data_IF_835631562717
#
_entry.id   IF_835631562717
#
_cell.length_a   1.000
_cell.length_b   1.000
_cell.length_c   1.000
_cell.angle_alpha   90.00
_cell.angle_beta   90.00
_cell.angle_gamma   90.00
#
_symmetry.space_group_name_H-M   'P 1'
#
loop_
_entity.id
_entity.type
_entity.pdbx_description
1 polymer ?
#
# COMPACT_ATOMS: atom_id res chain seq x y z
N UNK A 1 -10.25 -4.23 -0.39
CA UNK A 1 -10.33 -4.20 -1.55
C UNK A 1 -9.10 -5.02 -2.69
N UNK A 2 -7.89 -4.52 -2.93
CA UNK A 2 -6.88 -5.17 -3.26
C UNK A 2 -7.04 -6.80 -3.71
N UNK A 3 -6.98 -7.23 -2.31
CA UNK A 3 -7.33 -8.70 -2.47
C UNK A 3 -8.66 -9.44 -3.21
N UNK A 4 -9.26 -8.63 -2.47
CA UNK A 4 -10.72 -8.86 -4.25
C UNK A 4 -10.65 -8.77 -5.34
N UNK A 5 -9.87 -7.57 -6.05
CA UNK A 5 -9.21 -7.47 -6.96
C UNK A 5 -8.32 -8.70 -7.33
N UNK A 6 -7.36 -8.96 -6.73
CA UNK A 6 -6.47 -10.01 -6.83
C UNK A 6 -7.00 -11.67 -7.02
N UNK A 7 -7.90 -11.61 -6.57
CA UNK A 7 -8.92 -12.62 -6.55
C UNK A 7 -9.91 -13.18 -7.83
N UNK A 8 -10.00 -11.82 -8.60
CA UNK A 8 -11.12 -11.96 -9.00
C UNK A 8 -10.24 -11.92 -10.30
N UNK A 9 -8.50 -11.53 -10.68
CA UNK A 9 -7.79 -11.82 -11.98
C UNK A 9 -7.26 -12.64 -11.77
N UNK A 10 -7.41 -13.62 -10.74
CA UNK A 10 -6.73 -15.31 -10.31
C UNK A 10 -5.74 -14.93 -10.15
N UNK A 11 -4.76 -14.26 -9.88
CA UNK A 11 -3.58 -14.17 -9.62
C UNK A 11 -3.16 -15.27 -8.86
N UNK A 12 -1.55 -15.92 -9.35
CA UNK A 12 -1.34 -16.99 -8.45
C UNK A 12 -0.86 -16.72 -7.16
N UNK A 13 -0.08 -15.49 -7.28
CA UNK A 13 0.23 -14.76 -5.77
C UNK A 13 -0.41 -15.47 -4.51
N UNK A 14 -0.09 -16.05 -3.89
CA UNK A 14 -0.13 -15.85 -2.51
C UNK A 14 -0.31 -14.47 -2.12
N UNK A 15 -1.49 -14.10 -1.03
CA UNK A 15 -1.43 -12.86 -0.40
C UNK A 15 -1.39 -12.85 1.07
N UNK A 16 -0.76 -12.40 1.56
CA UNK A 16 -0.60 -11.81 2.57
C UNK A 16 -0.85 -10.36 3.68
N UNK A 17 -1.26 -10.70 4.66
CA UNK A 17 -1.61 -9.70 5.41
C UNK A 17 -1.06 -9.06 6.72
N UNK A 18 0.01 -8.52 7.00
CA UNK A 18 0.46 -8.32 8.57
C UNK A 18 -0.35 -7.58 9.33
N UNK A 19 -0.70 -8.25 10.62
CA UNK A 19 -1.28 -7.49 11.33
C UNK A 19 -0.25 -7.38 12.93
N UNK A 20 -0.65 -6.19 13.53
CA UNK A 20 0.02 -5.97 15.00
C UNK A 20 -0.51 -8.06 16.29
N UNK A 21 0.81 -8.54 16.29
CA UNK A 21 0.85 -9.43 17.13
C UNK A 21 -0.04 -9.10 18.36
N UNK A 22 0.07 -7.87 19.26
CA UNK A 22 -0.75 -7.80 20.65
C UNK A 22 -2.71 -7.68 20.04
N UNK A 23 -2.73 -7.41 18.84
CA UNK A 23 -4.34 -8.08 18.79
C UNK A 23 -4.78 -9.33 18.99
N UNK A 24 -3.61 -10.27 18.57
CA UNK A 24 -4.08 -11.72 19.28
C UNK A 24 -4.29 -11.63 20.69
N UNK A 25 -3.51 -11.14 21.73
CA UNK A 25 -3.59 -10.96 23.09
C UNK A 25 -4.68 -10.15 23.16
N UNK A 26 -5.13 -9.00 22.74
CA UNK A 26 -6.50 -7.83 23.64
C UNK A 26 -7.67 -9.15 23.19
N UNK A 27 -7.57 -10.07 21.79
CA UNK A 27 -8.71 -11.13 21.55
C UNK A 27 -8.83 -11.88 22.59
N UNK A 28 -7.38 -12.56 22.78
CA UNK A 28 -7.67 -13.62 24.29
C UNK A 28 -8.06 -12.90 25.85
N UNK A 29 -7.52 -11.63 26.40
CA UNK A 29 -7.81 -11.16 27.51
C UNK A 29 -9.24 -11.03 27.68
N UNK A 30 -10.29 -10.99 26.88
CA UNK A 30 -11.62 -10.86 27.25
C UNK A 30 -12.16 -9.69 27.84
N UNK A 31 -11.03 -8.59 27.26
CA UNK A 31 -11.61 -7.55 27.86
C UNK A 31 -12.14 -6.86 26.41
N UNK A 32 -13.87 -5.91 27.09
CA UNK A 32 -13.91 -4.93 25.71
C UNK A 32 -12.82 -4.28 24.86
N UNK A 33 -12.84 -5.26 23.66
CA UNK A 33 -12.33 -4.77 22.47
C UNK A 33 -12.83 -3.05 21.52
N UNK A 34 -12.37 -2.64 21.21
CA UNK A 34 -12.13 -1.26 20.68
C UNK A 34 -13.12 -1.76 19.35
N UNK A 35 -14.17 -0.88 19.42
CA UNK A 35 -15.13 -0.75 18.11
C UNK A 35 -13.65 -0.93 16.90
N UNK A 36 -12.89 -0.17 16.54
CA UNK A 36 -12.12 -0.04 15.63
C UNK A 36 -11.26 -1.73 15.29
N UNK A 37 -10.96 -2.21 16.35
CA UNK A 37 -10.04 -3.63 16.30
C UNK A 37 -11.10 -4.64 15.70
N UNK A 38 -12.17 -4.31 16.57
CA UNK A 38 -13.29 -5.68 16.31
C UNK A 38 -13.39 -5.85 14.63
N UNK A 39 -13.67 -4.35 14.12
CA UNK A 39 -14.40 -4.70 12.88
C UNK A 39 -12.90 -4.52 11.90
N UNK A 40 -11.75 -4.07 12.28
CA UNK A 40 -10.58 -4.71 11.73
C UNK A 40 -10.07 -6.53 11.60
N UNK A 41 -10.77 -6.61 12.99
CA UNK A 41 -10.28 -8.67 13.24
C UNK A 41 -11.53 -8.85 12.00
N UNK A 42 -12.48 -8.47 12.15
CA UNK A 42 -13.40 -9.04 11.05
C UNK A 42 -13.29 -8.88 9.32
N UNK A 43 -12.59 -8.13 9.38
CA UNK A 43 -12.10 -7.81 8.22
C UNK A 43 -11.15 -8.41 7.60
N UNK A 44 -10.19 -8.75 8.52
CA UNK A 44 -9.07 -9.90 8.79
C UNK A 44 -9.17 -10.87 8.22
N UNK A 45 -10.82 -11.37 9.17
CA UNK A 45 -11.12 -13.15 9.03
C UNK A 45 -12.08 -13.11 7.57
N UNK A 46 -12.67 -12.24 7.10
CA UNK A 46 -13.12 -11.89 5.96
C UNK A 46 -12.19 -12.08 4.85
N UNK A 47 -11.13 -11.59 5.06
CA UNK A 47 -10.14 -11.62 3.85
C UNK A 47 -9.74 -12.83 4.02
N UNK A 48 -9.13 -13.76 4.93
CA UNK A 48 -8.75 -15.26 4.65
C UNK A 48 -9.74 -16.02 4.44
N UNK A 49 -10.64 -15.82 4.48
CA UNK A 49 -11.49 -16.59 4.25
C UNK A 49 -12.39 -16.47 2.58
N UNK A 50 -12.69 -15.70 2.34
CA UNK A 50 -13.05 -15.00 0.91
C UNK A 50 -11.96 -15.21 -0.04
N UNK A 51 -10.78 -14.87 0.16
CA UNK A 51 -9.66 -14.27 -0.96
C UNK A 51 -8.21 -14.95 -0.38
N UNK A 52 -8.76 -16.14 0.44
CA UNK A 52 -7.14 -17.17 0.83
C UNK A 52 -5.89 -16.15 1.02
N UNK A 53 -6.39 -15.31 2.13
CA UNK A 53 -5.09 -14.26 1.96
C UNK A 53 -4.73 -15.18 3.54
N UNK A 54 -3.33 -15.22 3.75
CA UNK A 54 -2.39 -15.43 4.89
C UNK A 54 -2.02 -14.64 5.89
N UNK A 55 -2.88 -14.25 7.03
CA UNK A 55 -2.46 -13.82 8.27
C UNK A 55 -1.34 -13.88 8.97
N UNK A 56 -0.15 -12.84 8.90
CA UNK A 56 0.71 -13.42 9.83
C UNK A 56 1.05 -11.97 10.67
N UNK A 57 1.04 -12.47 12.31
CA UNK A 57 1.35 -11.70 13.21
C UNK A 57 2.46 -10.99 13.13
N UNK A 58 2.81 -9.85 13.37
CA UNK A 58 4.20 -9.36 13.08
C UNK A 58 4.19 -8.31 14.46
N UNK A 59 5.60 -8.02 15.18
CA UNK A 59 6.12 -7.88 16.51
C UNK A 59 6.68 -6.30 15.95
N UNK A 60 6.23 -5.56 16.76
CA UNK A 60 6.79 -3.61 16.80
C UNK A 60 8.53 -3.83 16.73
N UNK A 61 9.10 -3.18 16.06
CA UNK A 61 10.21 -2.73 16.02
C UNK A 61 10.15 -1.65 17.57
N UNK A 62 10.38 -1.73 18.59
CA UNK A 62 11.24 -1.13 19.03
C UNK A 62 12.12 0.35 18.95
N UNK A 63 11.73 1.38 18.48
CA UNK A 63 12.55 2.48 18.71
C UNK A 63 12.69 3.01 19.78
N UNK A 64 14.31 3.29 19.92
CA UNK A 64 15.05 4.41 21.01
C UNK A 64 14.53 5.80 21.56
N UNK A 65 13.44 6.15 20.97
CA UNK A 65 12.90 7.61 20.45
C UNK A 65 12.10 7.93 21.63
N UNK A 66 12.21 9.19 22.53
CA UNK A 66 11.09 9.51 23.67
C UNK A 66 9.91 9.25 23.11
N UNK A 67 8.96 8.66 23.83
CA UNK A 67 8.04 7.71 23.36
C UNK A 67 7.87 6.48 22.83
N UNK A 68 7.70 5.73 23.47
CA UNK A 68 7.72 4.39 23.08
C UNK A 68 6.56 3.83 22.16
N UNK A 69 6.48 4.58 21.28
CA UNK A 69 5.40 4.43 20.03
C UNK A 69 6.37 3.06 19.57
N UNK A 70 5.27 1.95 19.11
CA UNK A 70 5.19 0.73 18.84
C UNK A 70 5.15 1.20 17.30
N UNK A 71 6.38 0.88 16.30
CA UNK A 71 6.19 0.94 15.03
C UNK A 71 6.57 -0.53 14.42
N UNK A 72 5.86 -0.46 13.52
CA UNK A 72 5.77 -1.83 12.59
C UNK A 72 6.20 -1.09 10.85
N UNK A 73 7.73 -0.83 10.41
CA UNK A 73 8.35 -0.48 9.99
C UNK A 73 8.65 -1.64 8.52
N UNK A 74 8.34 -1.09 7.32
CA UNK A 74 8.71 -1.17 6.28
C UNK A 74 9.58 -2.94 6.13
N UNK A 75 11.16 -2.40 7.04
CA UNK A 75 12.33 -3.32 7.09
C UNK A 75 12.07 -4.29 7.87
N UNK A 76 10.78 -4.45 8.21
CA UNK A 76 10.06 -5.38 8.97
C UNK A 76 9.68 -6.88 8.14
N UNK A 77 9.88 -6.20 6.59
CA UNK A 77 9.51 -7.30 5.45
C UNK A 77 10.22 -8.33 5.46
N UNK A 78 11.75 -7.77 5.87
CA UNK A 78 12.84 -8.50 5.33
C UNK A 78 12.83 -9.71 6.36
N UNK A 79 12.20 -9.80 7.29
CA UNK A 79 12.32 -11.03 8.20
C UNK A 79 11.53 -12.17 7.57
N UNK A 80 10.34 -11.99 6.76
CA UNK A 80 9.33 -12.83 6.23
C UNK A 80 10.64 -14.05 5.02
N UNK A 81 11.47 -14.58 5.65
CA UNK A 81 12.37 -15.26 4.99
C UNK A 81 11.43 -16.79 4.29
N UNK A 82 10.46 -17.12 4.98
CA UNK A 82 9.57 -18.16 4.20
C UNK A 82 9.35 -18.03 3.02
N UNK A 83 9.14 -16.46 2.45
CA UNK A 83 8.87 -16.31 1.17
C UNK A 83 10.43 -15.85 0.08
N UNK A 84 10.31 -16.41 -1.07
CA UNK A 84 11.43 -15.96 -1.97
C UNK A 84 11.73 -14.67 -2.28
N UNK A 85 10.65 -14.07 -2.53
CA UNK A 85 10.31 -12.28 -3.15
C UNK A 85 9.03 -12.06 -2.61
N UNK A 86 8.89 -10.83 -1.94
CA UNK A 86 7.71 -10.05 -1.85
C UNK A 86 7.56 -8.74 -2.40
N UNK A 87 6.49 -8.53 -3.39
CA UNK A 87 5.79 -7.23 -3.97
C UNK A 87 4.79 -6.70 -2.48
N UNK A 88 5.34 -5.47 -2.11
CA UNK A 88 4.43 -4.99 -1.48
C UNK A 88 3.91 -3.77 -1.89
N UNK A 89 2.64 -3.39 -1.99
CA UNK A 89 1.51 -2.69 -2.64
C UNK A 89 1.35 -2.02 -1.35
N UNK A 90 1.44 -0.36 -1.36
CA UNK A 90 0.66 1.01 -0.59
C UNK A 90 -0.52 0.86 -0.55
N UNK A 91 -1.14 0.80 0.81
CA UNK A 91 -2.41 0.64 0.53
C UNK A 91 -3.14 1.93 -0.14
N UNK A 92 -4.22 2.21 -0.52
CA UNK A 92 -5.19 3.44 -0.76
C UNK A 92 -4.70 2.96 -2.58
N UNK A 93 -4.75 2.01 -3.10
CA UNK A 93 -4.87 1.62 -4.54
C UNK A 93 -5.89 0.99 -5.09
N UNK A 94 -5.89 0.93 -6.22
CA UNK A 94 -6.91 0.43 -7.18
C UNK A 94 -6.03 -0.74 -8.01
N UNK A 95 -6.55 -1.99 -7.93
CA UNK A 95 -5.84 -2.80 -8.83
C UNK A 95 -6.64 -2.64 -10.55
N UNK A 96 -5.94 -2.90 -11.25
CA UNK A 96 -6.71 -3.11 -12.49
C UNK A 96 -6.22 -4.14 -13.16
N UNK A 97 -5.12 -4.40 -13.19
CA UNK A 97 -4.93 -5.92 -13.88
C UNK A 97 -3.53 -6.77 -12.95
N UNK A 98 -3.56 -7.52 -12.50
CA UNK A 98 -2.86 -8.38 -12.03
C UNK A 98 -1.66 -9.39 -12.53
N UNK A 99 -1.88 -9.18 -14.04
CA UNK A 99 -0.67 -9.85 -14.66
C UNK A 99 0.78 -9.92 -14.47
N UNK A 100 0.66 -8.00 -15.09
CA UNK A 100 2.10 -7.42 -15.05
C UNK A 100 2.78 -7.33 -13.90
N UNK A 101 1.94 -7.54 -12.84
CA UNK A 101 2.54 -7.54 -11.10
C UNK A 101 3.39 -8.89 -10.85
N UNK A 102 2.52 -10.07 -11.32
CA UNK A 102 2.83 -11.14 -11.20
C UNK A 102 4.02 -11.63 -11.96
N UNK A 103 4.59 -11.12 -13.44
CA UNK A 103 5.59 -11.37 -14.15
C UNK A 103 6.75 -10.21 -13.48
N UNK A 104 6.48 -9.33 -12.24
CA UNK A 104 7.72 -9.19 -11.18
C UNK A 104 8.23 -9.75 -10.75
N UNK A 105 7.58 -11.42 -10.10
CA UNK A 105 8.40 -12.93 -9.40
C UNK A 105 9.17 -13.07 -10.39
N UNK A 106 9.07 -13.02 -11.47
CA UNK A 106 9.80 -13.70 -12.25
C UNK A 106 11.35 -13.33 -12.52
N UNK A 107 11.18 -11.81 -12.31
CA UNK A 107 12.20 -10.97 -13.12
C UNK A 107 13.29 -10.97 -12.23
N UNK A 108 14.69 -11.51 -13.18
CA UNK A 108 15.53 -11.08 -12.74
C UNK A 108 16.05 -10.17 -11.85
N UNK A 109 16.33 -10.18 -10.71
CA UNK A 109 17.07 -9.08 -8.97
C UNK A 109 18.23 -9.45 -8.73
N UNK A 110 19.07 -8.52 -8.76
CA UNK A 110 20.30 -8.58 -8.82
C UNK A 110 20.89 -7.67 -7.59
N UNK A 111 19.74 -7.10 -7.07
CA UNK A 111 19.74 -6.37 -5.46
C UNK A 111 18.47 -7.23 -4.26
N UNK A 112 18.95 -6.90 -3.34
CA UNK A 112 17.33 -7.43 -2.48
C UNK A 112 16.60 -6.22 -2.27
N UNK A 113 16.43 -4.55 -2.52
CA UNK A 113 15.18 -3.97 -2.95
C UNK A 113 15.52 -3.80 -4.04
N UNK A 114 14.06 -3.21 -4.67
CA UNK A 114 13.94 -2.77 -5.90
C UNK A 114 12.41 -1.83 -5.13
N UNK A 115 12.08 -0.43 -6.08
CA UNK A 115 11.43 0.28 -5.86
C UNK A 115 10.83 0.97 -7.37
N UNK A 116 9.16 1.04 -7.09
CA UNK A 116 8.44 1.71 -8.15
C UNK A 116 7.91 2.56 -7.90
N UNK A 117 8.15 4.04 -8.43
CA UNK A 117 7.23 4.88 -8.06
C UNK A 117 6.83 5.71 -9.37
N UNK A 118 5.54 6.49 -9.55
CA UNK A 118 4.95 7.18 -10.53
C UNK A 118 5.01 8.98 -10.44
N UNK A 119 5.91 9.26 -9.80
CA UNK A 119 6.15 11.00 -9.47
C UNK A 119 6.96 11.11 -10.24
N UNK A 120 6.82 12.70 -10.05
CA UNK A 120 7.84 13.49 -11.24
C UNK A 120 9.23 14.02 -10.52
N UNK A 121 10.07 13.98 -11.01
CA UNK A 121 11.76 14.46 -10.43
C UNK A 121 11.70 15.66 -9.54
N UNK A 122 10.58 16.47 -9.20
CA UNK A 122 10.50 17.31 -8.59
C UNK A 122 10.03 16.97 -6.99
N UNK A 123 9.39 15.92 -6.89
CA UNK A 123 9.08 15.57 -5.16
C UNK A 123 9.61 14.89 -4.55
N UNK A 124 9.88 14.32 -3.49
CA UNK A 124 10.44 13.50 -2.70
C UNK A 124 9.24 12.26 -2.85
N UNK A 125 9.40 11.09 -3.72
CA UNK A 125 8.42 10.12 -3.93
C UNK A 125 8.86 9.16 -3.19
N UNK A 126 7.79 9.05 -2.42
CA UNK A 126 7.61 7.64 -1.26
C UNK A 126 6.95 6.34 -2.22
N UNK A 127 7.76 5.35 -2.25
CA UNK A 127 7.42 4.61 -3.54
C UNK A 127 6.31 3.82 -3.32
N UNK A 128 5.38 3.54 -3.89
CA UNK A 128 4.22 2.83 -3.98
C UNK A 128 4.28 1.37 -4.38
N UNK A 129 5.00 0.97 -5.12
CA UNK A 129 6.01 -1.04 -5.24
C UNK A 129 6.97 -0.69 -5.10
N UNK A 130 6.45 -1.90 -3.88
CA UNK A 130 8.36 -2.28 -3.52
C UNK A 130 8.45 -3.69 -3.87
N UNK A 131 9.35 -4.34 -4.38
CA UNK A 131 10.19 -5.55 -4.75
C UNK A 131 11.19 -5.85 -3.73
N UNK A 132 10.63 -6.88 -3.14
CA UNK A 132 12.46 -7.28 -1.88
C UNK A 132 12.26 -8.42 -2.28
N UNK A 133 13.35 -9.03 -1.71
CA UNK A 133 13.96 -10.68 -1.17
C UNK A 133 14.18 -10.48 0.18
N UNK A 134 13.36 -11.46 0.94
CA UNK A 134 13.36 -11.30 2.23
C UNK A 134 14.86 -11.93 2.87
N UNK A 135 15.77 -11.14 3.98
CA UNK A 135 16.76 -12.16 4.37
C UNK A 135 17.29 -11.95 5.76
N UNK A 136 17.47 -13.00 6.85
CA UNK A 136 17.63 -12.58 8.15
C UNK A 136 19.10 -11.46 8.61
N UNK A 137 19.84 -11.45 7.08
CA UNK A 137 20.85 -10.52 7.21
C UNK A 137 20.73 -9.02 6.94
N UNK A 138 20.00 -9.14 5.90
CA UNK A 138 19.58 -7.67 5.96
C UNK A 138 18.33 -6.69 7.39
N UNK A 139 17.53 -7.74 7.61
CA UNK A 139 16.74 -7.74 8.47
C UNK A 139 17.61 -7.22 9.61
N UNK A 140 18.70 -7.96 10.12
CA UNK A 140 19.55 -7.03 11.05
C UNK A 140 19.85 -6.03 11.10
N UNK A 141 20.64 -5.89 9.85
CA UNK A 141 21.30 -4.64 9.41
C UNK A 141 20.44 -3.22 9.30
N UNK A 142 19.03 -3.54 9.28
CA UNK A 142 17.82 -2.43 8.82
C UNK A 142 17.57 -2.32 10.69
N UNK A 143 17.10 -3.32 11.16
CA UNK A 143 16.96 -3.41 12.29
C UNK A 143 18.18 -2.38 13.57
N UNK A 144 19.26 -2.52 13.33
CA UNK A 144 20.23 -1.89 14.13
C UNK A 144 20.19 -0.38 13.81
N UNK A 145 20.10 0.04 12.20
CA UNK A 145 20.05 1.66 11.99
C UNK A 145 18.92 2.06 12.28
N UNK A 146 17.51 1.02 12.58
CA UNK A 146 16.54 1.73 12.64
C UNK A 146 16.30 2.11 14.08
N UNK A 147 16.55 1.42 15.16
CA UNK A 147 16.85 1.81 16.65
C UNK A 147 17.79 2.50 17.12
N UNK A 148 18.84 2.86 16.04
CA UNK A 148 19.60 4.30 16.33
C UNK A 148 19.15 5.15 15.91
N UNK A 149 18.37 5.59 14.99
CA UNK A 149 17.59 7.00 14.32
C UNK A 149 16.11 7.54 13.91
N UNK A 150 15.56 6.51 14.31
CA UNK A 150 13.97 7.02 14.56
C UNK A 150 13.58 6.91 13.40
N UNK A 151 13.84 6.34 12.09
CA UNK A 151 13.92 6.73 11.32
C UNK A 151 12.15 6.26 10.30
N UNK A 152 11.87 7.15 9.34
CA UNK A 152 10.21 7.16 8.87
C UNK A 152 10.31 5.77 8.08
N UNK A 153 9.48 4.73 7.35
CA UNK A 153 9.24 4.31 6.37
C UNK A 153 9.78 4.54 4.89
N UNK A 154 9.46 5.90 4.78
CA UNK A 154 10.17 7.37 3.76
C UNK A 154 11.54 6.74 3.69
N UNK A 155 11.90 7.36 4.84
CA UNK A 155 13.68 7.45 4.95
C UNK A 155 14.01 6.55 4.91
N UNK A 156 14.04 5.26 5.32
CA UNK A 156 14.33 3.70 5.30
C UNK A 156 14.17 3.64 3.58
N UNK A 157 12.92 3.45 2.63
CA UNK A 157 13.04 3.42 1.53
C UNK A 157 13.63 4.12 0.50
N UNK A 158 13.92 5.06 0.84
CA UNK A 158 15.04 6.67 0.19
C UNK A 158 16.06 6.30 0.20
N UNK A 159 16.41 5.63 1.37
CA UNK A 159 17.98 5.70 1.50
C UNK A 159 19.01 3.81 1.60
N UNK A 160 17.42 3.52 1.22
CA UNK A 160 18.06 2.00 0.70
C UNK A 160 17.62 0.79 0.09
N UNK A 161 17.11 1.65 -1.01
CA UNK A 161 16.24 1.32 -2.35
C UNK A 161 16.61 1.93 -3.52
N UNK A 162 17.37 1.92 -4.75
CA UNK A 162 17.81 1.96 -5.74
C UNK A 162 16.25 2.02 -6.40
N UNK A 163 15.77 3.57 -6.69
CA UNK A 163 14.87 3.97 -7.44
C UNK A 163 14.61 3.62 -9.38
N UNK A 164 14.19 2.37 -9.26
CA UNK A 164 13.44 1.88 -10.35
C UNK A 164 12.65 2.76 -11.14
N UNK A 165 12.90 3.83 -11.36
CA UNK A 165 12.06 4.70 -12.16
C UNK A 165 11.49 4.42 -13.52
N UNK A 166 12.17 3.05 -13.85
CA UNK A 166 11.43 2.65 -15.62
C UNK A 166 11.12 1.00 -15.23
N UNK A 167 9.86 0.61 -15.37
CA UNK A 167 9.33 -0.89 -15.10
C UNK A 167 10.44 -1.44 -15.33
N UNK A 168 10.87 -2.47 -15.11
CA UNK A 168 11.50 -3.78 -15.30
C UNK A 168 11.32 -5.12 -16.90
N UNK A 169 10.06 -4.99 -16.67
CA UNK A 169 9.42 -5.43 -17.92
C UNK A 169 9.75 -5.07 -19.46
N UNK A 170 11.34 -5.31 -19.87
CA UNK A 170 11.87 -5.40 -21.18
C UNK A 170 10.86 -6.27 -21.96
N UNK A 171 9.98 -5.10 -22.83
CA UNK A 171 9.30 -6.37 -23.99
C UNK A 171 7.77 -5.72 -24.42
N UNK A 172 7.00 -4.91 -23.23
CA UNK A 172 5.57 -4.15 -23.35
C UNK A 172 5.88 -2.84 -22.99
N UNK A 173 5.94 -2.01 -24.21
CA UNK A 173 6.16 -0.25 -24.12
C UNK A 173 4.71 0.08 -23.71
N UNK A 174 3.53 -0.93 -23.91
CA UNK A 174 2.44 -0.32 -23.79
C UNK A 174 1.86 -0.29 -21.86
N UNK A 175 2.37 -1.06 -21.42
CA UNK A 175 1.93 -1.75 -20.08
C UNK A 175 2.46 -0.77 -18.98
N UNK A 176 1.63 -0.06 -18.45
CA UNK A 176 2.18 0.52 -16.96
C UNK A 176 1.82 0.04 -15.86
N UNK A 177 3.03 -0.29 -14.91
CA UNK A 177 2.88 -0.95 -13.50
C UNK A 177 2.22 -0.16 -13.02
N UNK A 178 2.52 1.13 -12.56
CA UNK A 178 2.13 2.06 -12.00
C UNK A 178 1.50 3.57 -12.49
N UNK A 179 0.90 3.84 -11.81
CA UNK A 179 0.37 4.99 -11.89
C UNK A 179 -0.06 6.09 -10.81
N UNK A 180 0.12 7.32 -10.45
CA UNK A 180 -0.69 8.13 -9.08
C UNK A 180 -1.67 8.86 -9.40
N UNK A 181 -2.67 9.15 -9.12
CA UNK A 181 -3.48 10.20 -9.06
C UNK A 181 -3.11 11.76 -9.28
N UNK A 182 -2.07 11.73 -8.40
CA UNK A 182 -1.47 13.47 -8.15
C UNK A 182 -0.57 13.56 -9.74
N UNK A 183 -0.50 12.43 -10.35
CA UNK A 183 0.15 12.55 -12.12
C UNK A 183 -0.56 12.77 -13.20
N UNK A 184 -2.12 12.34 -12.97
CA UNK A 184 -2.77 13.39 -13.91
C UNK A 184 -2.69 14.52 -14.18
N UNK A 185 -2.48 15.61 -13.32
CA UNK A 185 -2.46 17.13 -13.27
C UNK A 185 -1.29 17.26 -14.65
N UNK A 186 -0.53 16.63 -14.39
CA UNK A 186 0.78 16.47 -15.30
C UNK A 186 0.26 15.86 -16.95
N UNK A 187 -0.81 15.33 -16.88
CA UNK A 187 -1.17 14.53 -18.33
C UNK A 187 -1.37 15.85 -19.60
N UNK A 188 -1.00 15.65 -20.56
CA UNK A 188 -1.32 16.44 -21.52
C UNK A 188 -2.90 16.15 -22.27
N UNK A 189 -2.70 16.83 -23.26
CA UNK A 189 -4.26 17.47 -23.50
C UNK A 189 -4.44 15.72 -24.63
N UNK A 190 -2.97 15.35 -24.56
CA UNK A 190 -3.86 13.73 -25.60
C UNK A 190 -3.55 12.72 -24.34
N UNK A 191 -4.17 12.96 -23.45
CA UNK A 191 -4.49 11.72 -22.44
C UNK A 191 -5.60 11.23 -22.99
N UNK A 192 -5.51 9.83 -22.55
CA UNK A 192 -6.78 8.97 -23.02
C UNK A 192 -7.22 8.21 -21.97
N UNK A 193 -8.35 8.19 -21.12
CA UNK A 193 -8.72 7.59 -20.45
C UNK A 193 -8.79 6.15 -20.62
N UNK A 194 -9.37 5.70 -21.60
CA UNK A 194 -9.59 4.47 -21.97
C UNK A 194 -8.18 3.50 -22.44
N UNK A 195 -7.42 4.19 -22.84
CA UNK A 195 -5.77 3.39 -23.07
C UNK A 195 -5.26 3.64 -21.69
N UNK A 196 -5.34 4.70 -20.70
CA UNK A 196 -4.58 4.39 -19.50
C UNK A 196 -5.29 3.13 -18.53
N UNK A 197 -7.16 3.15 -18.55
CA UNK A 197 -7.44 2.12 -17.44
C UNK A 197 -7.07 0.76 -18.37
N UNK A 198 -7.09 0.58 -19.67
CA UNK A 198 -6.81 -0.47 -20.56
C UNK A 198 -5.20 -1.14 -20.26
N UNK A 199 -4.04 0.07 -20.08
CA UNK A 199 -2.70 -0.17 -20.16
C UNK A 199 -2.03 -0.15 -18.49
N UNK A 200 -2.93 0.42 -17.51
CA UNK A 200 -2.48 0.53 -16.19
C UNK A 200 -2.82 -0.51 -15.46
N UNK A 201 -1.74 -1.19 -14.56
CA UNK A 201 -1.66 -2.20 -13.35
C UNK A 201 -2.40 -1.83 -12.21
N UNK A 202 -1.43 -1.08 -11.51
CA UNK A 202 -1.62 -0.13 -9.98
C UNK A 202 -2.21 1.10 -10.40
N UNK A 203 -3.10 1.39 -9.46
CA UNK A 203 -3.52 2.83 -9.64
C UNK A 203 -3.11 3.36 -8.55
N UNK A 204 -2.37 4.06 -7.82
CA UNK A 204 -2.07 4.18 -6.48
C UNK A 204 -2.77 6.07 -6.44
N UNK A 205 -3.72 5.95 -4.89
CA UNK A 205 -4.49 7.58 -5.08
C UNK A 205 -3.31 7.86 -3.89
N UNK A 206 -3.06 9.68 -3.79
CA UNK A 206 -1.93 10.02 -3.13
C UNK A 206 -2.90 11.88 -4.19
N UNK A 207 -2.62 12.83 -3.67
CA UNK A 207 -3.19 13.70 -4.36
C UNK A 207 -2.70 14.86 -2.79
N UNK A 208 -2.31 16.02 -3.68
CA UNK A 208 -1.81 17.10 -2.82
C UNK A 208 -2.94 17.92 -2.20
N UNK A 209 -2.80 18.13 -0.66
CA UNK A 209 -3.85 18.49 0.21
C UNK A 209 -5.08 17.81 0.66
N UNK A 210 -5.04 16.69 0.23
CA UNK A 210 -6.09 15.73 -0.13
C UNK A 210 -6.02 14.91 1.60
N UNK A 211 -6.98 14.10 2.09
CA UNK A 211 -6.75 13.14 2.77
C UNK A 211 -6.75 11.98 2.45
N UNK A 212 -6.60 10.97 2.45
CA UNK A 212 -6.22 9.49 1.72
C UNK A 212 -7.60 8.77 0.93
N UNK A 213 -8.08 8.35 0.23
CA UNK A 213 -9.45 7.77 -0.74
C UNK A 213 -10.16 7.19 0.63
N UNK A 214 -10.06 6.61 1.92
CA UNK A 214 -10.61 6.50 2.62
C UNK A 214 -11.13 7.24 3.40
N UNK A 215 -10.80 8.51 3.17
CA UNK A 215 -11.64 9.54 4.19
C UNK A 215 -12.77 10.05 3.10
N UNK A 216 -13.97 10.89 3.72
CA UNK A 216 -14.50 12.28 3.31
C UNK A 216 -14.03 13.18 3.25
N UNK A 217 -13.51 13.66 1.90
CA UNK A 217 -12.25 14.75 1.62
C UNK A 217 -13.17 16.18 1.61
N UNK A 218 -12.92 17.09 2.56
CA UNK A 218 -13.78 18.75 2.23
C UNK A 218 -13.81 18.72 0.58
N UNK A 219 -15.25 19.49 0.33
CA UNK A 219 -15.56 19.42 -1.16
C UNK A 219 -14.33 20.54 -1.73
N UNK A 220 -13.76 21.53 -0.95
CA UNK A 220 -13.44 22.62 -1.51
C UNK A 220 -11.89 21.93 -1.84
N UNK A 221 -11.03 20.89 -1.04
CA UNK A 221 -10.23 20.41 -1.07
C UNK A 221 -10.15 19.37 -2.73
N UNK A 222 -11.46 18.60 -2.64
CA UNK A 222 -11.57 17.81 -3.66
C UNK A 222 -12.19 18.78 -4.43
N UNK A 223 -12.18 19.84 -5.03
CA UNK A 223 -12.12 20.56 -6.40
C UNK A 223 -10.95 21.14 -6.23
N UNK A 224 -10.15 21.39 -5.51
CA UNK A 224 -8.68 22.05 -5.54
C UNK A 224 -7.63 20.74 -6.56
N UNK A 225 -7.60 19.67 -5.75
CA UNK A 225 -6.87 18.33 -6.12
C UNK A 225 -7.54 18.01 -7.52
N UNK A 226 -8.18 18.30 -8.33
CA UNK A 226 -9.02 17.93 -9.40
C UNK A 226 -8.64 18.31 -10.56
N UNK A 227 -7.55 17.50 -11.72
CA UNK A 227 -6.95 17.94 -12.87
C UNK A 227 -7.82 18.58 -13.81
N UNK A 228 -7.02 19.48 -14.47
CA UNK A 228 -7.69 20.10 -15.21
C UNK A 228 -8.00 19.90 -16.62
N UNK A 229 -7.77 18.61 -17.31
CA UNK A 229 -7.43 17.96 -18.58
C UNK A 229 -8.87 17.04 -18.15
N UNK A 230 -10.18 17.03 -19.59
CA UNK A 230 -11.18 16.76 -19.58
C UNK A 230 -11.19 15.16 -18.99
N UNK A 231 -10.35 14.53 -20.18
CA UNK A 231 -10.08 13.14 -19.97
C UNK A 231 -9.43 12.55 -18.84
N UNK A 232 -8.24 13.44 -18.41
CA UNK A 232 -7.65 13.13 -16.73
C UNK A 232 -8.35 13.55 -15.81
N UNK A 233 -9.25 14.24 -15.55
CA UNK A 233 -10.32 14.59 -14.17
C UNK A 233 -11.39 13.59 -14.61
N UNK A 234 -12.17 12.75 -15.81
CA UNK A 234 -12.52 12.00 -16.16
C UNK A 234 -12.04 10.41 -15.05
N UNK A 235 -10.53 10.10 -15.49
CA UNK A 235 -10.00 8.99 -15.29
C UNK A 235 -9.75 9.05 -13.60
N UNK A 236 -9.74 10.63 -13.18
CA UNK A 236 -9.39 10.79 -11.31
C UNK A 236 -10.75 10.81 -10.90
N UNK A 237 -11.89 10.77 -11.37
CA UNK A 237 -13.41 10.51 -10.68
C UNK A 237 -13.77 9.26 -10.58
N UNK A 238 -13.13 8.35 -11.94
CA UNK A 238 -13.70 7.31 -11.89
C UNK A 238 -12.41 6.36 -11.03
N UNK A 239 -11.85 6.60 -11.04
CA UNK A 239 -10.88 6.01 -9.59
C UNK A 239 -10.81 6.15 -8.27
N UNK A 240 -11.59 7.40 -8.03
CA UNK A 240 -11.58 7.54 -6.53
C UNK A 240 -13.50 7.20 -6.36
N UNK A 241 -14.54 7.51 -6.98
CA UNK A 241 -15.34 6.55 -6.87
C UNK A 241 -15.73 5.22 -7.08
N UNK A 242 -14.69 4.22 -8.29
CA UNK A 242 -14.57 2.88 -7.98
C UNK A 242 -13.89 2.29 -6.71
N UNK A 243 -12.54 3.41 -5.94
CA UNK A 243 -12.57 3.05 -4.85
C UNK A 243 -14.06 3.16 -3.57
N UNK A 244 -14.26 4.04 -3.87
CA UNK A 244 -15.38 4.42 -3.10
C UNK A 244 -16.35 3.19 -3.06
N UNK A 245 -16.76 3.34 -4.13
CA UNK A 245 -17.33 1.59 -3.87
C UNK A 245 -17.62 0.16 -4.03
N UNK A 246 -16.17 -0.08 -4.18
CA UNK A 246 -15.66 -1.27 -3.57
C UNK A 246 -15.40 -1.25 -2.93
N UNK A 247 -14.96 -0.05 -1.82
CA UNK A 247 -14.95 0.19 -0.41
C UNK A 247 -16.42 -0.58 0.58
N UNK A 248 -17.40 0.37 0.03
CA UNK A 248 -19.13 -0.12 0.67
C UNK A 248 -18.85 -1.61 0.42
N UNK A 249 -18.89 -2.05 -0.68
CA UNK A 249 -19.44 -3.27 -1.65
C UNK A 249 -18.21 -4.59 -0.70
N UNK A 250 -17.23 -4.42 -0.58
CA UNK A 250 -15.93 -5.50 0.08
C UNK A 250 -15.90 -5.26 0.85
N UNK A 251 -15.66 -4.47 1.90
CA UNK A 251 -15.64 -3.65 3.10
C UNK A 251 -16.81 -3.61 4.16
N UNK A 252 -17.41 -3.33 3.23
CA UNK A 252 -18.66 -2.63 3.82
C UNK A 252 -18.77 -1.52 5.13
N UNK A 253 -17.78 -0.71 4.48
CA UNK A 253 -17.16 0.60 4.91
C UNK A 253 -17.45 1.86 4.20
N UNK A 254 -18.01 2.85 4.83
CA UNK A 254 -18.44 4.12 4.63
C UNK A 254 -17.21 5.11 4.67
N UNK A 255 -17.39 6.04 4.46
CA UNK A 255 -15.77 6.70 4.22
C UNK A 255 -15.79 7.36 5.63
N UNK A 256 -14.39 7.81 6.13
CA UNK A 256 -13.94 7.98 7.36
C UNK A 256 -14.54 9.81 6.87
N UNK A 257 -15.02 10.47 8.05
CA UNK A 257 -14.74 11.77 8.41
C UNK A 257 -13.63 12.73 9.01
N UNK A 258 -12.94 13.32 7.88
CA UNK A 258 -11.96 14.00 8.15
C UNK A 258 -12.36 14.95 9.65
N UNK A 259 -11.34 14.02 10.64
CA UNK A 259 -11.32 15.01 11.68
C UNK A 259 -11.53 14.22 13.29
N UNK A 260 -11.94 12.81 13.01
CA UNK A 260 -12.29 11.69 14.13
C UNK A 260 -11.12 10.77 14.35
N UNK A 261 -9.76 10.63 13.78
CA UNK A 261 -8.52 9.87 13.94
C UNK A 261 -7.92 10.73 14.25
N UNK A 262 -7.92 11.79 15.28
CA UNK A 262 -6.96 12.18 16.11
C UNK A 262 -7.77 12.85 17.18
N UNK A 263 -8.49 12.39 18.47
CA UNK A 263 -9.49 12.57 19.41
C UNK A 263 -10.11 11.43 20.13
N UNK A 264 -9.10 10.44 20.33
CA UNK A 264 -9.74 9.39 21.45
C UNK A 264 -9.32 8.25 21.48
N UNK A 265 -8.06 8.41 22.97
CA UNK A 265 -6.98 7.35 23.18
C UNK A 265 -5.65 6.79 22.86
N UNK A 266 -4.73 8.17 23.18
CA UNK A 266 -3.10 7.59 22.82
C UNK A 266 -2.67 6.38 22.75
N UNK A 267 -3.70 5.29 22.33
CA UNK A 267 -3.15 3.60 22.54
C UNK A 267 -2.46 3.20 21.10
N UNK A 268 -1.34 3.90 20.55
CA UNK A 268 -0.07 3.66 20.00
C UNK A 268 0.02 2.32 19.07
N UNK A 269 -1.04 2.50 18.35
CA UNK A 269 -1.52 1.46 17.01
C UNK A 269 -1.73 2.31 15.47
N UNK A 270 -1.08 3.33 15.41
CA UNK A 270 -1.11 3.52 13.81
C UNK A 270 -0.06 3.52 12.88
N UNK A 271 -0.08 1.77 12.95
CA UNK A 271 0.45 0.80 11.72
C UNK A 271 -0.57 0.54 10.67
N UNK A 272 -0.48 1.06 9.47
CA UNK A 272 -0.91 0.20 8.35
C UNK A 272 -0.78 -0.69 8.00
N UNK A 273 -1.29 -1.80 7.74
CA UNK A 273 -0.92 -3.08 7.33
C UNK A 273 -0.03 -2.99 6.53
N UNK A 274 1.03 -3.78 5.84
CA UNK A 274 1.90 -3.86 5.47
C UNK A 274 1.53 -5.20 4.64
N UNK A 275 1.20 -4.89 3.01
CA UNK A 275 0.11 -5.90 1.96
C UNK A 275 1.49 -6.19 1.54
N UNK A 276 1.57 -7.79 1.07
CA UNK A 276 2.30 -8.67 0.69
C UNK A 276 2.17 -9.65 -0.52
N UNK A 277 2.47 -9.63 -1.42
CA UNK A 277 1.79 -11.03 -2.59
C UNK A 277 3.39 -11.84 -2.81
N UNK A 278 2.85 -13.41 -3.03
CA UNK A 278 4.19 -13.87 -3.34
C UNK A 278 3.35 -15.46 -4.62
N UNK A 279 3.89 -15.75 -5.49
CA UNK A 279 3.78 -16.82 -6.78
C UNK A 279 4.36 -18.25 -6.45
N UNK A 280 3.56 -19.53 -6.24
CA UNK A 280 4.27 -20.67 -5.70
C UNK A 280 4.50 -21.47 -7.38
#
# INVERSE_FOLDING_TARGET
MLFADLSRERSPAQRVILYPSVWDEQRESQKAMTPYLETSMRLLQRAAKRYGVRLLPIKPILGLGVGSVMAYPLAGLFSLTTFDRLVYLRPSGLMLNSSPLDDLFTTPMNTSLATLSAGSAELPVTPSIVLLRPSTERYRDFATSLSAAGYSDEAFLQNSAPIVEKSPISGRETVRLLAETSALEFEGDDFNMTSFFAGTSYVHIQDIGMPGPEYDAPRDAFLRSRPSGFQARGAWEDVYETYRTKRMDICGLDLEPVGLAGGGDDDGASGLPAFVEETV
#
